data_IF_892516284825
#
_entry.id   IF_892516284825
#
_cell.length_a   1.000
_cell.length_b   1.000
_cell.length_c   1.000
_cell.angle_alpha   90.00
_cell.angle_beta   90.00
_cell.angle_gamma   90.00
#
_symmetry.space_group_name_H-M   'P 1'
#
loop_
_entity.id
_entity.type
_entity.pdbx_description
1 polymer ?
#
# COMPACT_ATOMS: atom_id res chain seq x y z
N UNK A 1 -36.97 -21.58 1.04
CA UNK A 1 -36.64 -19.67 1.24
C UNK A 1 -35.86 -19.41 2.32
N UNK A 2 -35.99 -19.61 3.44
CA UNK A 2 -34.90 -19.66 4.14
C UNK A 2 -33.84 -20.39 4.33
N UNK A 3 -33.68 -21.68 3.65
CA UNK A 3 -32.44 -22.55 3.74
C UNK A 3 -31.61 -22.09 2.38
N UNK A 4 -32.40 -21.12 1.47
CA UNK A 4 -31.71 -21.04 0.13
C UNK A 4 -30.50 -19.01 0.81
N UNK A 5 -31.21 -18.52 1.56
CA UNK A 5 -30.87 -17.31 1.99
C UNK A 5 -29.20 -18.04 3.16
N UNK A 6 -29.76 -19.09 3.74
CA UNK A 6 -28.56 -19.30 4.66
C UNK A 6 -27.31 -19.70 3.52
N UNK A 7 -27.90 -21.21 2.59
CA UNK A 7 -26.52 -21.30 1.82
C UNK A 7 -26.17 -20.13 0.79
N UNK A 8 -26.59 -19.37 0.39
CA UNK A 8 -26.05 -17.95 0.05
C UNK A 8 -25.09 -17.14 1.23
N UNK A 9 -25.30 -16.92 2.40
CA UNK A 9 -24.16 -16.16 3.61
C UNK A 9 -23.35 -17.53 4.01
N UNK A 10 -23.65 -18.76 3.75
CA UNK A 10 -22.51 -19.79 3.83
C UNK A 10 -21.42 -20.04 2.43
N UNK A 11 -21.94 -19.36 1.67
CA UNK A 11 -21.11 -19.68 -0.01
C UNK A 11 -20.48 -18.16 -0.30
N UNK A 12 -21.08 -17.08 0.40
CA UNK A 12 -20.92 -15.63 0.40
C UNK A 12 -20.29 -14.79 1.57
N UNK A 13 -19.10 -15.12 2.28
CA UNK A 13 -19.24 -14.87 3.56
C UNK A 13 -19.81 -13.21 3.41
N UNK A 14 -20.77 -12.32 3.27
CA UNK A 14 -21.03 -11.02 3.20
C UNK A 14 -21.44 -10.74 4.40
N UNK A 15 -19.79 -9.40 5.01
CA UNK A 15 -19.90 -8.56 5.91
C UNK A 15 -21.27 -8.19 6.16
N UNK A 16 -22.14 -8.33 6.96
CA UNK A 16 -23.34 -7.77 7.48
C UNK A 16 -23.58 -6.65 8.70
N UNK A 17 -24.14 -5.83 8.31
CA UNK A 17 -24.04 -5.18 9.53
C UNK A 17 -23.27 -3.57 9.72
N UNK A 18 -23.00 -2.64 11.04
CA UNK A 18 -22.26 -1.22 11.26
C UNK A 18 -20.85 -2.05 10.08
N UNK A 19 -20.39 -3.06 10.47
CA UNK A 19 -18.72 -3.75 10.03
C UNK A 19 -19.03 -2.84 8.55
N UNK A 20 -19.82 -3.78 7.60
CA UNK A 20 -19.65 -3.49 6.16
C UNK A 20 -19.84 -2.33 5.95
N UNK A 21 -20.52 -1.16 6.56
CA UNK A 21 -20.67 0.35 5.76
C UNK A 21 -19.30 0.70 6.64
N UNK A 22 -18.38 0.40 7.62
CA UNK A 22 -17.61 1.25 7.91
C UNK A 22 -16.53 0.69 6.90
N UNK A 23 -16.15 -0.66 6.79
CA UNK A 23 -15.23 -1.37 5.14
C UNK A 23 -15.42 -0.44 4.10
N UNK A 24 -16.85 -0.13 3.34
CA UNK A 24 -17.24 0.56 2.65
C UNK A 24 -16.79 1.91 2.62
N UNK A 25 -16.91 2.49 3.48
CA UNK A 25 -16.33 3.75 3.98
C UNK A 25 -15.07 3.94 3.60
N UNK A 26 -13.87 3.46 4.48
CA UNK A 26 -12.94 2.93 4.65
C UNK A 26 -12.34 3.12 3.27
N UNK A 27 -13.00 1.97 2.07
CA UNK A 27 -12.69 1.67 0.60
C UNK A 27 -12.84 2.73 0.20
N UNK A 28 -13.54 3.69 0.11
CA UNK A 28 -14.04 4.75 -0.87
C UNK A 28 -13.20 6.19 -0.58
N UNK A 29 -13.00 6.24 1.05
CA UNK A 29 -11.97 7.02 1.44
C UNK A 29 -10.56 6.74 0.87
N UNK A 30 -10.10 5.79 0.72
CA UNK A 30 -8.81 5.42 0.10
C UNK A 30 -8.71 5.88 -1.61
N UNK A 31 -9.96 5.46 -1.73
CA UNK A 31 -9.92 5.50 -3.25
C UNK A 31 -10.15 7.05 -3.44
N UNK A 32 -11.02 8.03 -2.71
CA UNK A 32 -10.45 9.43 -2.92
C UNK A 32 -9.46 9.48 -2.58
N UNK A 33 -8.78 9.37 -1.74
CA UNK A 33 -7.05 10.07 -1.00
C UNK A 33 -6.03 9.36 -2.57
N UNK A 34 -6.49 8.59 -3.51
CA UNK A 34 -6.22 7.81 -4.81
C UNK A 34 -5.76 9.24 -5.89
N UNK A 35 -7.58 9.79 -6.06
CA UNK A 35 -7.78 10.75 -6.78
C UNK A 35 -7.19 12.34 -6.22
N UNK A 36 -7.44 12.85 -5.07
CA UNK A 36 -6.85 13.59 -4.35
C UNK A 36 -5.99 13.20 -3.28
N UNK A 37 -4.49 13.22 -3.53
CA UNK A 37 -3.60 13.27 -3.28
C UNK A 37 -3.18 14.34 -2.09
N UNK A 38 -3.08 14.27 -0.75
CA UNK A 38 -2.79 15.32 0.07
C UNK A 38 -4.18 15.70 0.81
N UNK A 39 -4.90 14.90 0.22
CA UNK A 39 -6.14 15.04 1.34
C UNK A 39 -6.02 14.82 2.79
N UNK A 40 -6.61 15.76 3.74
CA UNK A 40 -6.94 14.79 5.06
C UNK A 40 -7.75 13.81 5.12
N UNK A 41 -7.42 12.70 5.89
CA UNK A 41 -8.10 11.43 6.42
C UNK A 41 -9.15 11.95 6.79
N UNK A 42 -9.81 13.08 7.69
CA UNK A 42 -11.21 12.96 8.32
C UNK A 42 -12.16 13.56 7.32
N UNK A 43 -11.09 14.46 5.97
CA UNK A 43 -12.20 15.00 5.35
C UNK A 43 -12.24 13.51 3.91
N UNK A 44 -11.71 12.57 3.49
CA UNK A 44 -11.59 11.50 2.85
C UNK A 44 -12.85 10.50 3.18
N UNK A 45 -12.87 10.37 4.39
CA UNK A 45 -13.55 9.23 5.77
C UNK A 45 -14.78 10.09 5.40
N UNK A 46 -15.16 11.63 5.45
CA UNK A 46 -16.47 12.06 5.06
C UNK A 46 -17.08 11.60 3.80
N UNK A 47 -15.90 11.86 2.96
CA UNK A 47 -16.09 11.56 1.52
C UNK A 47 -16.87 9.55 1.55
N UNK A 48 -16.11 8.87 1.90
CA UNK A 48 -16.18 7.41 2.09
C UNK A 48 -17.77 6.90 3.27
N UNK A 49 -18.12 7.75 3.72
CA UNK A 49 -19.55 7.27 4.58
C UNK A 49 -20.51 7.61 3.68
N UNK A 50 -20.52 8.92 3.00
CA UNK A 50 -21.36 9.34 2.45
C UNK A 50 -21.49 8.82 1.46
N UNK A 51 -20.47 7.70 0.87
CA UNK A 51 -20.61 6.96 -0.47
C UNK A 51 -21.30 5.75 0.37
N UNK A 52 -20.59 5.21 1.00
CA UNK A 52 -21.11 4.06 2.00
C UNK A 52 -22.93 3.51 2.15
N UNK A 53 -23.37 5.26 2.76
CA UNK A 53 -24.71 5.38 2.49
C UNK A 53 -25.89 5.32 2.07
N UNK A 54 -25.63 5.35 0.54
CA UNK A 54 -26.42 5.44 -0.41
C UNK A 54 -26.37 6.90 -1.10
N UNK A 55 -26.06 8.29 -0.39
CA UNK A 55 -26.54 9.11 -1.59
C UNK A 55 -25.17 10.43 -2.12
N UNK A 56 -24.52 9.31 -2.55
CA UNK A 56 -23.11 10.20 -3.42
C UNK A 56 -23.16 10.18 -4.64
N UNK A 57 -22.83 10.62 -5.88
CA UNK A 57 -22.35 10.65 -7.36
C UNK A 57 -21.60 9.81 -7.27
N UNK A 58 -21.46 9.28 -8.55
CA UNK A 58 -20.46 7.70 -8.56
C UNK A 58 -18.89 8.30 -8.50
N UNK A 59 -18.34 8.20 -8.17
CA UNK A 59 -16.76 8.64 -8.23
C UNK A 59 -16.36 7.58 -9.12
N UNK A 60 -15.94 8.55 -10.36
CA UNK A 60 -14.58 7.65 -11.46
C UNK A 60 -13.05 7.37 -10.47
N UNK A 61 -13.31 6.22 -9.46
CA UNK A 61 -12.32 5.55 -8.74
C UNK A 61 -11.49 4.21 -9.34
N UNK A 62 -10.12 4.64 -8.81
CA UNK A 62 -9.17 3.33 -9.05
C UNK A 62 -9.90 2.48 -9.07
N UNK A 63 -10.45 1.36 -8.96
CA UNK A 63 -10.88 0.28 -7.69
C UNK A 63 -9.57 -0.57 -7.59
N UNK A 64 -8.55 -0.94 -8.29
CA UNK A 64 -7.47 -1.35 -8.49
C UNK A 64 -5.70 -0.42 -8.24
N UNK A 65 -6.40 0.67 -7.18
CA UNK A 65 -4.84 1.11 -6.61
C UNK A 65 -5.19 1.61 -5.02
N UNK A 66 -4.24 1.53 -4.55
CA UNK A 66 -3.84 1.77 -2.96
C UNK A 66 -3.51 3.39 -3.12
N UNK A 67 -4.46 4.11 -2.12
CA UNK A 67 -2.85 5.28 -1.99
C UNK A 67 -2.06 5.48 -1.19
N UNK A 68 -1.72 4.15 -0.24
CA UNK A 68 -0.71 4.15 0.51
C UNK A 68 -1.03 4.76 2.27
N UNK A 69 -1.84 5.15 2.43
CA UNK A 69 -2.70 6.14 3.49
C UNK A 69 -3.09 5.10 4.42
N UNK A 70 -3.47 6.09 5.09
CA UNK A 70 -4.73 5.83 6.69
C UNK A 70 -5.23 4.56 6.14
N UNK A 71 -6.25 4.17 5.06
CA UNK A 71 -7.32 3.73 4.64
C UNK A 71 -6.58 2.24 3.59
N UNK A 72 -5.59 2.10 3.30
CA UNK A 72 -4.94 1.23 2.49
C UNK A 72 -5.11 -0.15 2.75
N UNK A 73 -4.57 0.09 4.49
CA UNK A 73 -4.72 -1.71 4.87
C UNK A 73 -6.05 -2.15 5.08
N UNK A 74 -6.73 -1.54 5.17
CA UNK A 74 -8.77 -1.81 5.14
C UNK A 74 -9.18 -1.85 3.73
N UNK A 75 -8.45 -1.24 2.93
CA UNK A 75 -9.04 -1.06 1.15
C UNK A 75 -8.37 -2.53 0.84
N UNK A 76 -7.12 -2.86 1.26
CA UNK A 76 -6.41 -4.28 0.64
C UNK A 76 -7.29 -5.60 1.48
N UNK A 77 -7.83 -5.39 2.64
CA UNK A 77 -8.64 -6.30 3.31
C UNK A 77 -10.14 -6.59 2.24
N UNK A 78 -10.88 -5.56 2.47
CA UNK A 78 -11.65 -5.06 1.85
C UNK A 78 -11.65 -5.87 0.10
N UNK A 79 -10.66 -5.79 -0.42
CA UNK A 79 -10.62 -6.04 -2.09
C UNK A 79 -10.31 -7.77 -1.77
N UNK A 80 -9.30 -8.15 -0.97
CA UNK A 80 -9.56 -9.59 0.04
C UNK A 80 -11.03 -10.74 -0.14
N UNK A 81 -11.60 -9.66 0.34
CA UNK A 81 -13.20 -10.18 0.62
C UNK A 81 -13.80 -10.32 -0.44
N UNK A 82 -13.72 -9.33 -1.60
CA UNK A 82 -14.66 -8.92 -1.96
C UNK A 82 -14.29 -8.51 -3.76
N UNK A 83 -12.84 -8.27 -4.13
CA UNK A 83 -12.29 -8.01 -4.72
C UNK A 83 -12.26 -9.11 -6.07
N UNK A 84 -12.85 -10.11 -6.13
CA UNK A 84 -12.44 -11.47 -7.09
C UNK A 84 -11.19 -11.78 -7.57
N UNK A 85 -10.11 -11.66 -6.73
CA UNK A 85 -8.73 -11.80 -6.99
C UNK A 85 -7.90 -10.97 -8.26
N UNK A 86 -8.86 -9.96 -8.24
CA UNK A 86 -8.38 -8.95 -9.27
C UNK A 86 -7.04 -8.07 -8.56
N UNK A 87 -6.02 -7.97 -9.38
CA UNK A 87 -5.08 -7.26 -9.23
C UNK A 87 -5.08 -6.16 -8.40
N UNK A 88 -4.34 -5.57 -6.90
CA UNK A 88 -4.54 -4.38 -6.28
C UNK A 88 -2.82 -3.76 -6.34
N UNK A 89 -2.92 -2.02 -7.45
CA UNK A 89 -1.60 -1.87 -7.42
C UNK A 89 -1.02 -0.55 -5.85
N UNK A 90 -0.03 -0.51 -5.52
CA UNK A 90 0.22 0.44 -4.80
C UNK A 90 1.38 1.46 -5.85
N UNK A 91 1.67 2.65 -5.89
CA UNK A 91 2.90 3.91 -6.09
C UNK A 91 3.41 3.51 -5.28
N UNK A 92 4.98 2.97 -4.95
CA UNK A 92 6.01 2.97 -4.55
C UNK A 92 6.54 4.32 -4.12
N UNK A 93 6.04 5.28 -4.57
CA UNK A 93 6.60 6.53 -3.82
C UNK A 93 5.66 7.18 -2.41
N UNK A 94 4.48 6.21 -2.66
CA UNK A 94 3.29 6.59 -1.68
C UNK A 94 3.59 5.45 -0.71
N UNK A 95 4.23 4.41 -0.33
CA UNK A 95 4.38 3.30 0.53
C UNK A 95 5.72 3.93 1.82
N UNK A 96 5.76 4.65 1.54
CA UNK A 96 6.63 5.68 2.76
C UNK A 96 8.24 4.73 2.89
N UNK A 97 8.67 3.66 2.40
CA UNK A 97 9.80 3.04 2.51
C UNK A 97 11.39 4.21 2.61
N UNK A 98 11.97 3.44 3.44
CA UNK A 98 13.51 4.56 2.80
C UNK A 98 14.13 3.58 2.71
N UNK A 99 14.45 3.25 1.81
CA UNK A 99 16.07 1.63 1.45
C UNK A 99 17.12 3.06 1.93
N UNK A 100 17.97 2.57 2.51
CA UNK A 100 19.17 3.58 3.12
C UNK A 100 20.41 2.47 3.32
N UNK A 101 21.47 2.62 3.65
CA UNK A 101 22.68 1.80 4.46
C UNK A 101 22.59 1.14 5.22
N UNK A 102 22.05 2.68 6.05
CA UNK A 102 21.83 2.05 7.79
C UNK A 102 21.16 0.73 8.34
N UNK A 103 20.24 0.97 6.95
CA UNK A 103 18.71 -0.54 7.50
C UNK A 103 19.27 -1.58 6.28
N UNK A 104 20.33 -1.40 5.59
CA UNK A 104 20.30 -2.41 4.49
C UNK A 104 22.29 -2.94 4.66
N UNK A 105 22.44 -3.95 5.24
CA UNK A 105 24.07 -3.97 5.42
C UNK A 105 24.42 -4.77 3.52
N UNK A 106 23.45 -5.18 3.09
CA UNK A 106 24.07 -5.83 1.75
C UNK A 106 24.24 -4.33 1.04
N UNK A 107 23.38 -3.46 1.05
CA UNK A 107 23.63 -1.75 -0.10
C UNK A 107 24.97 -1.42 0.82
N UNK A 108 25.07 -1.69 1.80
CA UNK A 108 26.03 -0.72 3.21
C UNK A 108 27.26 -1.51 1.91
N UNK A 109 27.45 -2.82 2.40
CA UNK A 109 29.03 -3.41 2.23
C UNK A 109 29.25 -3.44 0.56
N UNK A 110 28.36 -2.51 -0.16
CA UNK A 110 28.67 -2.47 -1.66
C UNK A 110 29.19 -1.15 -1.69
N UNK A 111 28.29 -0.25 -1.11
CA UNK A 111 28.97 1.31 -1.07
C UNK A 111 30.39 1.37 -0.42
N UNK A 112 30.80 0.72 0.87
CA UNK A 112 32.22 0.30 1.40
C UNK A 112 33.17 0.30 0.40
N UNK A 113 32.71 -1.31 -0.50
CA UNK A 113 33.26 -1.81 -1.30
C UNK A 113 33.80 -1.33 -2.75
N UNK A 114 32.79 -0.19 -2.66
CA UNK A 114 33.42 0.63 -4.23
C UNK A 114 34.20 1.51 -3.99
N UNK A 115 34.86 1.15 -5.82
CA UNK A 115 36.19 2.05 -6.05
C UNK A 115 35.54 3.46 -5.85
N UNK A 116 37.38 4.05 -5.52
CA UNK A 116 37.50 5.63 -5.24
C UNK A 116 36.69 6.12 -6.99
N UNK A 117 36.06 6.85 -6.89
CA UNK A 117 35.44 7.35 -8.75
C UNK A 117 34.34 6.65 -8.53
N UNK A 118 33.52 6.52 -9.80
CA UNK A 118 32.19 6.14 -10.11
C UNK A 118 32.37 3.89 -10.49
N UNK A 119 31.19 3.69 -9.20
CA UNK A 119 31.29 2.39 -9.35
C UNK A 119 29.57 1.88 -9.63
N UNK A 120 29.09 1.00 -10.32
CA UNK A 120 27.69 0.45 -10.43
C UNK A 120 27.58 0.02 -9.50
N UNK A 121 26.57 0.09 -9.05
CA UNK A 121 25.79 -1.05 -7.95
C UNK A 121 24.17 -1.51 -8.28
N UNK A 122 24.35 -2.98 -8.63
CA UNK A 122 23.15 -3.52 -8.93
C UNK A 122 23.04 -4.71 -7.77
N UNK A 123 21.68 -4.73 -7.72
CA UNK A 123 20.74 -5.46 -6.11
C UNK A 123 19.80 -6.30 -6.95
N UNK A 124 19.93 -6.89 -7.67
CA UNK A 124 18.62 -7.36 -8.35
C UNK A 124 17.36 -8.05 -7.50
N UNK A 125 17.77 -9.07 -5.87
CA UNK A 125 16.61 -9.07 -5.24
C UNK A 125 17.55 -8.80 -3.59
N UNK A 126 16.39 -7.69 -2.95
CA UNK A 126 16.86 -7.72 -1.65
C UNK A 126 15.42 -7.33 -0.63
N UNK A 127 15.71 -8.88 0.27
CA UNK A 127 14.10 -8.38 1.03
C UNK A 127 14.59 -7.24 1.45
N UNK A 128 13.16 -6.43 2.00
CA UNK A 128 12.93 -5.16 2.83
C UNK A 128 11.71 -5.66 3.84
N UNK A 129 11.81 -5.00 5.23
CA UNK A 129 10.51 -5.05 5.94
C UNK A 129 10.43 -3.62 5.72
N UNK A 130 8.54 -3.57 5.36
CA UNK A 130 8.02 -2.04 4.97
C UNK A 130 7.46 -1.65 6.64
N UNK A 131 6.90 -2.79 7.27
CA UNK A 131 6.66 -2.57 8.45
C UNK A 131 7.79 -1.45 9.68
N UNK A 132 9.08 -1.37 9.26
CA UNK A 132 10.20 -0.55 9.82
C UNK A 132 10.07 0.65 9.56
N UNK A 133 9.61 1.18 8.51
CA UNK A 133 9.33 2.77 8.18
C UNK A 133 8.28 3.08 8.40
N UNK A 134 6.82 2.49 7.87
CA UNK A 134 5.57 2.51 7.92
C UNK A 134 4.60 1.08 8.35
N UNK A 135 4.07 1.57 9.73
CA UNK A 135 3.40 0.74 10.28
C UNK A 135 2.05 0.36 9.34
N UNK A 136 1.34 1.72 8.53
CA UNK A 136 0.18 1.24 7.71
C UNK A 136 0.64 0.42 6.18
N UNK A 137 1.71 0.98 6.06
CA UNK A 137 2.68 -0.14 4.40
C UNK A 137 3.06 -1.90 5.34
N UNK A 138 3.34 -1.62 6.31
CA UNK A 138 3.19 -2.74 7.34
C UNK A 138 2.11 -4.13 7.31
N UNK A 139 0.75 -3.00 7.57
CA UNK A 139 -0.06 -3.87 7.89
C UNK A 139 -0.45 -4.96 6.25
N UNK A 140 -0.52 -4.49 5.30
CA UNK A 140 -0.67 -4.79 4.01
C UNK A 140 0.33 -5.35 2.85
N UNK A 141 1.70 -5.04 2.72
CA UNK A 141 2.77 -4.69 2.25
C UNK A 141 3.56 -6.61 3.18
N UNK A 142 3.84 -5.95 4.18
CA UNK A 142 4.73 -6.86 5.03
C UNK A 142 6.04 -6.92 4.39
N UNK A 143 6.77 -7.64 4.62
CA UNK A 143 8.05 -7.39 3.21
C UNK A 143 8.04 -7.87 1.90
N UNK A 144 8.37 -7.16 1.24
CA UNK A 144 9.15 -6.96 0.52
C UNK A 144 10.10 -7.22 -0.39
N UNK A 145 10.17 -7.40 -1.85
CA UNK A 145 11.56 -7.94 -2.44
C UNK A 145 12.03 -6.41 -3.41
N UNK A 146 12.84 -5.65 -3.45
CA UNK A 146 12.93 -4.89 -3.96
C UNK A 146 14.62 -4.63 -4.50
N UNK A 147 14.64 -4.34 -5.70
CA UNK A 147 15.77 -4.14 -6.88
C UNK A 147 16.22 -2.69 -6.32
N UNK A 148 17.73 -2.61 -6.45
CA UNK A 148 18.44 -1.74 -6.31
C UNK A 148 19.50 -1.12 -7.51
N UNK A 149 19.31 -0.44 -8.49
CA UNK A 149 20.79 -0.21 -9.44
C UNK A 149 20.59 1.27 -9.44
N UNK A 150 22.20 1.63 -9.37
CA UNK A 150 22.08 2.79 -9.55
C UNK A 150 23.91 3.13 -9.91
N UNK A 151 24.49 4.47 -9.73
CA UNK A 151 26.18 4.63 -9.48
C UNK A 151 26.43 5.08 -8.59
N UNK A 152 27.50 4.57 -7.90
CA UNK A 152 28.05 5.22 -6.08
C UNK A 152 29.11 5.89 -6.94
N UNK A 153 29.45 7.19 -6.39
CA UNK A 153 30.39 8.08 -6.85
C UNK A 153 31.15 8.32 -5.32
N UNK A 154 32.38 7.78 -5.05
CA UNK A 154 33.28 7.89 -3.79
C UNK A 154 34.68 8.77 -3.83
N UNK A 155 34.43 9.42 -3.14
CA UNK A 155 35.52 10.54 -3.13
C UNK A 155 36.60 10.34 -2.10
N UNK A 156 38.11 10.25 -2.76
CA UNK A 156 38.79 10.24 -1.58
C UNK A 156 38.77 11.39 -0.75
N UNK A 157 38.65 11.72 0.66
CA UNK A 157 38.65 13.02 1.28
C UNK A 157 40.44 13.31 1.04
N UNK A 158 41.40 12.83 0.62
CA UNK A 158 43.01 12.95 1.17
C UNK A 158 43.22 14.37 0.61
N UNK A 159 42.50 14.69 -0.16
CA UNK A 159 43.25 16.23 -1.21
C UNK A 159 41.95 17.30 -1.54
#
# INVERSE_FOLDING_TARGET
MINGLLDRVAYNPTLAGPLREDLYAAHHADQYMCLKPNTRPADAWLKGLNKASVRGEPLNLSENELSGGLFSPVKALAHALSGDGTTLHVNILNIGIKPSPANMPMLKNMIDNAQIGSSPINIDRVGYNTGADSGITGAYLGNITLKITGIVHKHDSQH
#
